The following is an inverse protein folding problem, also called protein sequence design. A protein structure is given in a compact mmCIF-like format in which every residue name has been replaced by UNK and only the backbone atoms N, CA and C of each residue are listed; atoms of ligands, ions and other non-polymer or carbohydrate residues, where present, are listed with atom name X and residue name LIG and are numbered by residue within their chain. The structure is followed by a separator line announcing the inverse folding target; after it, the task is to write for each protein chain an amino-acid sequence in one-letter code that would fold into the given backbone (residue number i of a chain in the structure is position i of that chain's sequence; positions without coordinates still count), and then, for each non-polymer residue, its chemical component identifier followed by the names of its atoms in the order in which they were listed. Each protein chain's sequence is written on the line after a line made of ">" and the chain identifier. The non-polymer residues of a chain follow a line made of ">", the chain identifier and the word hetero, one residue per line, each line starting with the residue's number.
data_IF_193292102064
#
_entry.id   IF_193292102064
#
_cell.length_a   1.000
_cell.length_b   1.000
_cell.length_c   1.000
_cell.angle_alpha   90.00
_cell.angle_beta   90.00
_cell.angle_gamma   90.00
#
_symmetry.space_group_name_H-M   'P 1'
#
loop_
_entity.id
_entity.type
_entity.pdbx_description
1 polymer ?
#
# COMPACT_ATOMS: atom_id res chain seq x y z
N UNK A 1 -47.20 56.08 10.72
CA UNK A 1 -47.08 54.51 11.36
C UNK A 1 -46.07 53.59 10.49
N UNK A 2 -44.86 53.30 11.20
CA UNK A 2 -43.86 52.37 10.87
C UNK A 2 -43.84 51.11 10.43
N UNK A 3 -43.28 50.75 9.76
CA UNK A 3 -42.99 49.36 8.81
C UNK A 3 -42.80 47.40 9.88
N UNK A 4 -43.11 46.59 9.33
CA UNK A 4 -42.06 45.95 9.20
C UNK A 4 -41.08 45.64 8.45
N UNK A 5 -39.93 45.73 7.95
CA UNK A 5 -38.75 44.97 7.08
C UNK A 5 -38.61 43.64 7.45
N UNK A 6 -38.88 42.69 6.09
CA UNK A 6 -38.36 41.41 5.89
C UNK A 6 -37.34 41.45 6.46
N UNK A 7 -36.55 41.07 7.39
CA UNK A 7 -35.38 40.30 7.70
C UNK A 7 -35.40 38.88 6.53
N UNK A 8 -34.58 39.02 5.97
CA UNK A 8 -34.05 37.28 4.97
C UNK A 8 -33.20 37.37 5.72
N UNK A 9 -32.90 35.92 6.45
CA UNK A 9 -31.49 35.53 7.57
C UNK A 9 -31.07 34.92 6.17
N UNK A 10 -29.83 34.70 5.61
CA UNK A 10 -28.96 33.94 4.87
C UNK A 10 -28.36 33.44 5.73
N UNK A 11 -28.83 31.79 5.90
CA UNK A 11 -28.12 30.98 6.61
C UNK A 11 -26.77 30.58 5.66
N UNK A 12 -25.85 31.05 5.91
CA UNK A 12 -24.82 30.67 4.98
C UNK A 12 -23.91 29.09 6.36
N UNK A 13 -24.58 28.00 5.33
CA UNK A 13 -23.92 26.89 5.97
C UNK A 13 -22.27 26.42 5.13
N UNK A 14 -21.79 26.98 6.08
CA UNK A 14 -19.89 26.43 6.32
C UNK A 14 -19.73 25.11 6.26
N UNK A 15 -20.26 24.35 4.89
CA UNK A 15 -19.43 23.10 4.65
C UNK A 15 -17.80 23.23 5.01
N UNK A 16 -17.52 22.43 6.36
CA UNK A 16 -16.54 22.50 6.51
C UNK A 16 -16.18 21.12 5.97
N UNK A 17 -15.42 21.70 4.84
CA UNK A 17 -14.57 20.41 4.08
C UNK A 17 -13.64 19.86 5.49
N UNK A 18 -14.01 18.74 5.55
CA UNK A 18 -13.30 17.94 6.68
C UNK A 18 -12.13 17.27 5.92
N UNK A 19 -11.34 17.56 5.13
CA UNK A 19 -9.92 16.99 4.66
C UNK A 19 -9.45 15.85 5.15
N UNK A 20 -9.44 14.91 4.63
CA UNK A 20 -9.10 13.24 4.94
C UNK A 20 -7.79 13.57 5.39
N UNK A 21 -6.94 13.48 6.53
CA UNK A 21 -5.74 13.21 6.61
C UNK A 21 -4.78 12.25 5.40
N UNK A 22 -3.83 13.44 5.01
CA UNK A 22 -3.02 12.29 4.11
C UNK A 22 -1.73 12.12 4.75
N UNK A 23 -0.99 10.85 4.66
CA UNK A 23 -0.10 10.58 4.87
C UNK A 23 1.17 10.71 4.05
N UNK A 24 2.11 10.70 3.55
CA UNK A 24 3.66 11.29 3.10
C UNK A 24 4.32 10.56 3.00
N UNK A 25 5.21 10.01 1.92
CA UNK A 25 6.47 9.30 2.48
C UNK A 25 7.40 10.71 3.07
N UNK A 26 8.36 9.91 3.78
CA UNK A 26 9.19 10.88 4.56
C UNK A 26 9.92 12.28 3.76
N UNK A 27 10.21 11.86 2.30
CA UNK A 27 10.44 13.13 1.04
C UNK A 27 9.74 13.59 0.37
N UNK A 28 8.51 13.08 0.87
CA UNK A 28 6.68 14.04 0.02
C UNK A 28 6.71 13.58 -1.21
N UNK A 29 7.71 12.10 -1.90
CA UNK A 29 7.29 11.96 -3.68
C UNK A 29 6.02 11.05 -3.33
N UNK A 30 5.36 10.91 -2.39
CA UNK A 30 3.92 9.91 -2.58
C UNK A 30 3.11 10.54 -1.52
N UNK A 31 1.90 10.19 -1.98
CA UNK A 31 0.76 10.00 -0.46
C UNK A 31 -0.19 9.38 -0.61
N UNK A 32 -0.83 9.41 0.36
CA UNK A 32 -2.26 8.08 0.26
C UNK A 32 -3.19 8.48 1.49
N UNK A 33 -4.67 8.57 1.60
CA UNK A 33 -5.49 8.72 2.20
C UNK A 33 -4.92 8.16 3.94
N UNK A 34 -4.98 8.55 4.85
CA UNK A 34 -5.09 7.51 6.30
C UNK A 34 -6.32 7.30 6.31
N UNK A 35 -6.43 5.69 6.51
CA UNK A 35 -7.80 5.12 6.72
C UNK A 35 -8.40 5.80 8.15
N UNK A 36 -9.89 4.95 8.12
CA UNK A 36 -10.63 5.44 9.30
C UNK A 36 -10.19 4.83 10.49
N UNK A 37 -9.38 5.94 11.66
CA UNK A 37 -8.87 5.59 12.72
C UNK A 37 -9.96 4.66 13.41
N UNK A 38 -11.24 4.39 13.46
CA UNK A 38 -12.25 4.55 13.78
C UNK A 38 -12.52 2.57 13.81
N UNK A 39 -11.46 2.65 12.54
CA UNK A 39 -11.39 0.90 11.88
C UNK A 39 -10.27 0.10 11.80
N UNK A 40 -8.91 1.30 11.99
CA UNK A 40 -8.04 0.84 11.21
C UNK A 40 -6.84 1.56 12.62
N UNK A 41 -6.20 0.53 13.14
CA UNK A 41 -4.61 1.32 14.22
C UNK A 41 -3.77 1.34 13.73
N UNK A 42 -2.94 2.14 13.16
CA UNK A 42 -1.07 2.08 12.85
C UNK A 42 -0.80 1.65 13.80
N UNK A 43 0.03 0.77 13.02
CA UNK A 43 0.75 -0.21 14.37
C UNK A 43 2.18 0.18 13.93
N UNK A 44 3.47 -0.50 15.06
CA UNK A 44 4.46 -0.50 14.50
C UNK A 44 5.14 -0.77 13.10
N UNK A 45 6.22 -0.05 12.55
CA UNK A 45 6.92 -0.55 11.33
C UNK A 45 8.23 -0.57 11.33
N UNK A 46 8.53 -1.62 10.59
CA UNK A 46 10.11 -1.48 10.63
C UNK A 46 10.50 -1.85 9.12
N UNK A 47 11.68 -0.80 8.84
CA UNK A 47 12.08 -0.92 7.42
C UNK A 47 12.15 -2.44 6.89
N UNK A 48 11.25 -2.71 5.69
CA UNK A 48 11.35 -1.67 4.78
C UNK A 48 9.49 -1.01 4.57
N UNK A 49 9.05 -1.75 5.74
CA UNK A 49 7.45 -0.98 6.08
C UNK A 49 7.98 0.37 6.14
N UNK A 50 6.79 1.60 5.72
CA UNK A 50 7.35 2.92 6.33
C UNK A 50 6.08 2.93 7.44
N UNK A 51 4.77 2.53 7.16
CA UNK A 51 3.46 2.33 7.62
C UNK A 51 2.66 1.42 7.48
N UNK A 52 1.81 0.51 8.64
CA UNK A 52 1.21 -0.08 8.60
C UNK A 52 -0.01 0.06 9.19
N UNK A 53 -1.14 -0.38 8.33
CA UNK A 53 -2.49 0.10 9.51
C UNK A 53 -3.16 -1.02 9.30
N UNK A 54 -3.68 -1.72 10.34
CA UNK A 54 -4.69 -2.93 10.76
C UNK A 54 -6.07 -2.85 11.05
N UNK A 55 -6.77 -3.00 10.41
CA UNK A 55 -8.20 -3.45 10.57
C UNK A 55 -8.37 -3.90 12.18
N UNK A 56 -9.52 -3.32 13.07
CA UNK A 56 -9.60 -3.58 14.13
C UNK A 56 -10.35 -5.35 14.41
N UNK A 57 -11.21 -5.16 13.76
CA UNK A 57 -11.03 -6.74 13.62
C UNK A 57 -9.90 -8.00 12.51
N UNK A 58 -8.64 -7.47 12.64
CA UNK A 58 -7.31 -8.15 11.79
C UNK A 58 -7.73 -8.42 10.07
N UNK A 59 -8.49 -8.22 9.68
CA UNK A 59 -9.01 -9.03 8.62
C UNK A 59 -8.21 -8.31 7.26
N UNK A 60 -7.95 -7.65 7.58
CA UNK A 60 -7.05 -6.10 6.84
C UNK A 60 -6.16 -5.60 6.85
N UNK A 61 -5.11 -5.42 6.22
CA UNK A 61 -4.24 -4.60 6.60
C UNK A 61 -3.69 -3.79 5.28
N UNK A 62 -3.37 -2.82 5.44
CA UNK A 62 -2.33 -1.51 4.56
C UNK A 62 -1.91 -1.38 4.82
N UNK A 63 -0.48 -1.07 4.17
CA UNK A 63 1.02 -1.04 4.59
C UNK A 63 1.89 0.03 2.91
N UNK A 64 2.06 0.63 3.52
CA UNK A 64 3.26 1.21 2.42
C UNK A 64 5.01 0.73 2.86
N UNK A 65 5.87 0.41 1.69
CA UNK A 65 7.05 0.21 1.94
C UNK A 65 7.73 0.42 0.87
N UNK A 66 9.09 0.95 1.23
CA UNK A 66 9.53 2.04 0.53
C UNK A 66 11.42 1.07 0.64
N UNK A 67 12.06 0.93 -0.42
CA UNK A 67 12.98 -0.10 -0.65
C UNK A 67 13.72 0.83 -1.71
N UNK A 68 15.44 1.52 -1.47
CA UNK A 68 16.59 1.48 -2.29
C UNK A 68 16.32 0.86 -3.47
N UNK A 69 16.74 1.41 -4.48
CA UNK A 69 17.12 0.20 -5.30
C UNK A 69 18.03 0.91 -6.11
N UNK A 70 19.24 -0.25 -7.06
CA UNK A 70 20.14 0.97 -7.64
C UNK A 70 19.64 1.49 -8.96
N UNK A 71 20.39 2.97 -8.98
CA UNK A 71 20.38 3.85 -9.88
C UNK A 71 19.94 3.29 -11.63
N UNK A 72 19.13 3.89 -12.35
CA UNK A 72 18.83 3.38 -13.64
C UNK A 72 17.91 2.28 -13.55
N UNK A 73 17.94 1.23 -12.72
CA UNK A 73 17.54 -0.06 -13.22
C UNK A 73 16.20 -0.03 -13.26
N UNK A 74 15.92 0.16 -14.61
CA UNK A 74 14.00 -0.80 -14.77
C UNK A 74 13.62 -1.82 -13.77
N UNK A 75 12.46 -1.69 -13.31
CA UNK A 75 11.89 -2.62 -13.34
C UNK A 75 11.21 -3.77 -13.94
N UNK A 76 11.02 -5.10 -14.31
CA UNK A 76 9.99 -5.77 -15.04
C UNK A 76 9.20 -6.89 -14.12
N UNK A 77 8.18 -6.06 -14.74
CA UNK A 77 6.60 -6.80 -14.34
C UNK A 77 6.78 -8.39 -13.97
N UNK A 78 6.97 -9.22 -15.00
CA UNK A 78 7.44 -10.39 -14.77
C UNK A 78 8.10 -11.11 -14.23
N UNK A 79 8.74 -10.51 -13.74
CA UNK A 79 10.57 -10.50 -12.44
C UNK A 79 9.40 -10.17 -11.23
N UNK A 80 8.73 -8.98 -11.06
CA UNK A 80 8.12 -8.95 -9.53
C UNK A 80 7.03 -10.18 -9.64
N UNK A 81 6.11 -10.64 -10.40
CA UNK A 81 5.43 -11.91 -10.55
C UNK A 81 6.15 -12.56 -9.83
N UNK A 82 7.35 -13.46 -10.74
CA UNK A 82 8.00 -14.47 -10.44
C UNK A 82 8.25 -14.36 -9.24
N UNK A 83 8.78 -13.21 -8.51
CA UNK A 83 8.99 -13.20 -6.82
C UNK A 83 7.90 -13.44 -6.40
N UNK A 84 6.72 -12.76 -6.08
CA UNK A 84 6.14 -12.57 -5.30
C UNK A 84 5.12 -14.16 -5.35
N UNK A 85 4.77 -14.75 -6.41
CA UNK A 85 4.66 -16.25 -6.42
C UNK A 85 5.76 -17.34 -5.92
N UNK A 86 7.25 -16.70 -6.50
CA UNK A 86 7.73 -17.94 -5.40
C UNK A 86 7.85 -17.90 -3.78
N UNK A 87 7.75 -16.49 -3.32
CA UNK A 87 7.75 -16.18 -2.32
C UNK A 87 6.50 -16.58 -1.18
N UNK A 88 5.38 -16.19 -1.82
CA UNK A 88 4.22 -16.38 -0.90
C UNK A 88 3.26 -18.00 -1.20
N UNK A 89 3.99 -18.33 -2.05
CA UNK A 89 2.98 -19.38 -2.62
C UNK A 89 1.42 -18.82 -3.59
N UNK A 90 1.29 -19.72 -4.30
CA UNK A 90 -0.32 -19.18 -5.23
C UNK A 90 0.19 -18.68 -5.98
N UNK A 91 -1.04 -17.71 -6.77
CA UNK A 91 -1.34 -17.54 -8.29
C UNK A 91 -1.34 -15.87 -8.32
N UNK A 92 -0.78 -15.47 -9.38
CA UNK A 92 -1.48 -13.99 -9.91
C UNK A 92 -3.21 -14.23 -10.42
N UNK A 93 -4.13 -13.19 -10.01
CA UNK A 93 -5.15 -13.31 -10.41
C UNK A 93 -5.47 -12.34 -11.76
N UNK A 94 -4.55 -11.16 -11.23
CA UNK A 94 -4.34 -10.02 -12.09
C UNK A 94 -3.07 -9.31 -12.18
N UNK A 95 -2.46 -8.92 -13.34
CA UNK A 95 -1.44 -7.68 -13.19
C UNK A 95 -1.77 -7.00 -14.35
N UNK A 96 -1.35 -5.42 -14.64
CA UNK A 96 -1.21 -4.65 -15.08
C UNK A 96 -0.38 -3.82 -15.30
N UNK A 97 0.06 -2.70 -15.91
CA UNK A 97 0.71 -1.32 -15.92
C UNK A 97 0.37 -0.58 -16.33
N UNK A 98 0.49 1.00 -16.17
CA UNK A 98 0.37 2.02 -16.51
C UNK A 98 1.10 3.08 -16.43
N UNK A 99 1.16 4.36 -17.11
CA UNK A 99 2.17 5.25 -17.07
C UNK A 99 1.23 6.64 -16.31
N UNK A 100 1.58 6.75 -15.09
CA UNK A 100 0.96 7.56 -13.90
C UNK A 100 2.17 8.61 -14.19
N UNK A 101 1.65 10.08 -14.49
CA UNK A 101 2.51 10.87 -14.10
C UNK A 101 4.07 10.80 -14.58
N UNK A 102 4.31 9.94 -15.16
CA UNK A 102 5.89 9.46 -16.57
C UNK A 102 6.14 8.80 -15.57
N UNK A 103 5.61 8.00 -14.81
CA UNK A 103 6.15 6.71 -14.26
C UNK A 103 4.97 5.65 -14.48
N UNK A 104 5.91 4.33 -14.17
CA UNK A 104 5.24 3.07 -14.63
C UNK A 104 4.85 2.58 -13.18
N UNK A 105 3.69 2.58 -13.31
CA UNK A 105 2.73 1.64 -12.12
C UNK A 105 2.33 0.78 -12.09
N UNK A 106 2.79 -0.42 -11.23
CA UNK A 106 2.08 -1.80 -11.80
C UNK A 106 1.19 -2.39 -10.69
N UNK A 107 -0.03 -2.74 -11.02
CA UNK A 107 -0.97 -2.89 -10.09
C UNK A 107 -0.85 -4.79 -10.30
N UNK A 108 -0.60 -5.42 -9.10
CA UNK A 108 -0.78 -7.22 -9.49
C UNK A 108 -1.65 -7.29 -8.39
N UNK A 109 -2.74 -8.27 -8.59
CA UNK A 109 -3.61 -8.89 -7.55
C UNK A 109 -3.19 -10.63 -7.39
N UNK A 110 -2.70 -10.83 -6.53
CA UNK A 110 -2.51 -12.18 -6.13
C UNK A 110 -3.06 -12.83 -5.38
N UNK A 111 -3.18 -14.20 -4.78
CA UNK A 111 -3.78 -15.14 -3.91
C UNK A 111 -2.69 -16.26 -3.47
N UNK A 112 -3.10 -16.38 -2.25
CA UNK A 112 -1.87 -17.32 -2.08
C UNK A 112 -2.82 -18.39 -0.40
N UNK A 113 -2.96 -19.42 -0.69
CA UNK A 113 -3.44 -20.91 -0.28
C UNK A 113 -2.74 -21.07 0.87
N UNK A 114 -1.23 -20.98 0.80
CA UNK A 114 -0.72 -21.45 1.98
C UNK A 114 -0.53 -20.68 3.28
N UNK A 115 -1.60 -19.63 3.04
CA UNK A 115 -2.04 -19.07 4.59
C UNK A 115 -3.61 -18.95 5.09
N UNK A 116 -3.42 -19.56 6.47
CA UNK A 116 -4.97 -19.74 7.04
C UNK A 116 -5.36 -19.20 8.05
N UNK A 117 -7.07 -17.98 7.78
CA UNK A 117 -7.38 -17.97 6.39
C UNK A 117 -6.45 -17.32 4.97
N UNK A 118 -7.36 -17.80 4.43
CA UNK A 118 -6.29 -17.49 2.63
C UNK A 118 -6.23 -16.30 2.74
N UNK A 119 -4.57 -15.95 1.68
CA UNK A 119 -4.60 -14.54 1.67
C UNK A 119 -4.74 -13.90 0.22
N UNK A 120 -5.36 -12.62 0.33
CA UNK A 120 -5.94 -12.26 -1.01
C UNK A 120 -5.19 -10.76 -0.94
N UNK A 121 -4.46 -10.43 -2.07
CA UNK A 121 -3.72 -9.15 -1.48
C UNK A 121 -4.05 -8.24 -3.22
N UNK A 122 -3.93 -7.30 -2.60
CA UNK A 122 -3.51 -5.89 -4.03
C UNK A 122 -2.23 -5.00 -4.06
N UNK A 123 -1.14 -5.21 -4.81
CA UNK A 123 0.09 -4.00 -4.94
C UNK A 123 0.00 -2.90 -5.45
N UNK A 124 0.78 -1.97 -5.59
CA UNK A 124 0.68 -0.96 -6.29
C UNK A 124 1.96 -0.49 -6.14
N UNK A 125 3.36 -1.03 -7.10
CA UNK A 125 4.52 -1.11 -7.30
C UNK A 125 4.98 0.73 -7.76
N UNK A 126 5.68 1.31 -7.96
CA UNK A 126 6.37 2.44 -8.58
C UNK A 126 7.44 2.19 -8.54
N UNK A 127 8.35 2.41 -9.38
CA UNK A 127 10.25 3.08 -9.20
C UNK A 127 10.16 4.70 -9.36
N UNK A 128 10.22 5.18 -8.52
CA UNK A 128 10.86 6.89 -8.22
C UNK A 128 12.01 6.82 -8.09
N UNK A 129 13.18 7.97 -8.41
CA UNK A 129 14.06 8.08 -8.24
C UNK A 129 15.07 7.40 -7.42
N UNK A 130 15.44 6.56 -7.92
CA UNK A 130 16.38 5.02 -7.16
C UNK A 130 15.54 4.34 -6.25
N UNK A 131 13.93 4.54 -6.10
CA UNK A 131 13.32 4.29 -4.95
C UNK A 131 12.04 3.52 -5.27
N UNK A 132 11.69 2.33 -5.13
CA UNK A 132 10.89 2.01 -5.06
C UNK A 132 9.39 1.73 -3.79
N UNK A 133 8.59 1.98 -4.28
CA UNK A 133 7.33 2.19 -3.18
C UNK A 133 6.76 1.35 -3.83
N UNK A 134 6.10 0.76 -2.94
CA UNK A 134 4.73 -0.20 -2.83
C UNK A 134 3.87 -0.37 -2.07
N UNK A 135 3.18 -0.03 -2.18
CA UNK A 135 1.41 0.19 -1.41
C UNK A 135 0.88 -1.23 -1.52
N UNK A 136 0.36 -1.81 -0.31
CA UNK A 136 -0.26 -2.82 -0.31
C UNK A 136 -1.67 -3.32 0.55
N UNK A 137 -2.72 -3.67 -0.05
CA UNK A 137 -3.86 -4.16 0.77
C UNK A 137 -3.80 -5.43 0.84
N UNK A 138 -4.13 -5.92 2.39
CA UNK A 138 -3.89 -7.23 2.14
C UNK A 138 -5.26 -7.50 3.21
N UNK A 139 -5.63 -8.53 2.46
CA UNK A 139 -6.72 -9.75 2.93
C UNK A 139 -6.74 -10.72 3.55
N UNK A 140 -6.97 -11.10 4.56
CA UNK A 140 -6.91 -12.71 5.41
C UNK A 140 -8.46 -13.17 5.70
N UNK A 141 -8.68 -13.77 4.58
CA UNK A 141 -10.19 -14.55 4.34
C UNK A 141 -11.12 -13.66 3.87
N UNK A 142 -10.66 -12.46 3.48
CA UNK A 142 -11.32 -11.55 2.51
C UNK A 142 -11.09 -10.94 1.34
N UNK A 143 -11.46 -10.98 0.37
CA UNK A 143 -11.55 -10.16 -0.95
C UNK A 143 -10.94 -8.75 -0.91
N UNK A 144 -9.78 -7.94 -0.87
CA UNK A 144 -9.48 -7.05 -0.86
C UNK A 144 -10.11 -6.35 -1.88
N UNK A 145 -10.33 -6.69 -3.28
CA UNK A 145 -10.97 -6.37 -4.60
C UNK A 145 -12.69 -5.90 -4.30
N UNK A 146 -13.18 -6.36 -3.60
CA UNK A 146 -14.32 -6.03 -3.16
C UNK A 146 -14.54 -5.30 -1.62
N UNK A 147 -13.71 -4.93 -0.82
CA UNK A 147 -13.20 -3.99 0.36
C UNK A 147 -13.41 -2.77 0.07
N UNK A 148 -14.30 -1.46 0.64
CA UNK A 148 -14.15 -0.12 0.25
C UNK A 148 -12.90 0.48 0.48
N UNK A 149 -12.48 -0.12 1.95
CA UNK A 149 -11.26 0.34 2.35
C UNK A 149 -10.23 0.05 2.06
N UNK A 150 -10.09 -0.75 1.02
CA UNK A 150 -8.78 -1.57 0.50
C UNK A 150 -8.76 -0.27 -0.64
N UNK A 151 -9.81 -0.09 -1.40
CA UNK A 151 -10.00 0.48 -2.86
C UNK A 151 -9.86 2.10 -2.44
N UNK A 152 -10.83 2.46 -0.90
CA UNK A 152 -10.09 3.62 -0.99
C UNK A 152 -8.44 4.18 -1.05
N UNK A 153 -7.98 2.93 0.04
CA UNK A 153 -6.49 3.38 0.32
C UNK A 153 -5.98 3.10 -0.89
N UNK A 154 -5.80 2.10 -2.03
CA UNK A 154 -5.53 1.81 -2.97
C UNK A 154 -5.45 3.48 -4.34
N UNK A 155 -6.90 3.75 -4.35
CA UNK A 155 -7.07 4.89 -4.94
C UNK A 155 -6.68 5.81 -4.97
N UNK A 156 -6.19 6.21 -3.52
CA UNK A 156 -5.81 7.58 -2.95
C UNK A 156 -3.98 7.72 -3.10
N UNK A 157 -3.77 6.63 -3.87
CA UNK A 157 -2.19 6.77 -4.26
C UNK A 157 -2.06 8.04 -5.30
N UNK A 158 -1.12 8.94 -4.29
CA UNK A 158 -0.61 9.90 -5.57
C UNK A 158 0.55 10.05 -6.01
N UNK A 159 1.44 10.52 -6.65
CA UNK A 159 2.88 11.12 -7.32
C UNK A 159 3.21 12.84 -7.06
N UNK A 160 3.81 13.25 -6.23
CA UNK A 160 3.68 14.37 -6.22
C UNK A 160 5.49 14.67 -7.24
N UNK A 161 5.74 14.02 -7.58
CA UNK A 161 6.48 14.49 -8.65
C UNK A 161 6.51 14.85 -9.74
N UNK A 162 6.84 16.41 -10.12
CA UNK A 162 6.24 17.27 -11.25
C UNK A 162 7.15 16.90 -12.61
N UNK A 163 8.40 16.52 -11.89
CA UNK A 163 9.37 16.49 -13.17
C UNK A 163 9.97 14.42 -13.38
N UNK A 164 9.82 13.71 -14.09
CA UNK A 164 11.17 12.93 -14.11
C UNK A 164 12.72 13.07 -14.74
N UNK A 165 13.66 13.10 -13.90
CA UNK A 165 15.27 13.56 -14.47
C UNK A 165 15.57 12.90 -15.20
N UNK A 166 14.88 11.59 -14.78
CA UNK A 166 15.47 10.95 -15.76
C UNK A 166 14.82 10.01 -17.05
N UNK A 167 14.45 10.23 -18.23
CA UNK A 167 13.79 9.61 -19.33
C UNK A 167 13.15 8.22 -18.71
N UNK A 168 12.13 7.39 -19.15
CA UNK A 168 11.48 6.30 -19.02
C UNK A 168 12.77 5.34 -19.68
N UNK A 169 13.16 4.54 -19.33
CA UNK A 169 14.23 3.73 -20.10
C UNK A 169 13.34 2.16 -19.74
N UNK A 170 12.92 1.79 -21.23
CA UNK A 170 12.01 0.91 -21.63
C UNK A 170 12.89 -0.30 -20.81
N UNK A 171 12.05 -1.67 -19.64
CA UNK A 171 12.90 -2.72 -19.44
C UNK A 171 12.88 -3.71 -20.42
N UNK A 172 14.30 -4.41 -21.35
CA UNK A 172 14.49 -4.98 -22.46
C UNK A 172 13.48 -6.10 -22.80
N UNK A 173 12.55 -5.85 -23.27
CA UNK A 173 11.40 -7.02 -24.21
C UNK A 173 11.92 -8.48 -23.64
N UNK A 174 10.61 -9.01 -22.96
CA UNK A 174 10.72 -10.26 -22.11
C UNK A 174 10.64 -11.47 -22.92
N UNK A 175 10.70 -11.38 -24.28
CA UNK A 175 10.59 -12.23 -25.58
C UNK A 175 12.55 -13.03 -25.98
N UNK A 176 12.90 -12.33 -25.58
CA UNK A 176 14.61 -12.62 -25.62
C UNK A 176 15.20 -13.07 -24.11
N UNK A 177 15.52 -14.77 -24.19
CA UNK A 177 16.53 -15.08 -23.45
C UNK A 177 18.13 -14.18 -23.04
N UNK A 178 18.12 -12.95 -22.75
CA UNK A 178 19.53 -12.22 -22.80
C UNK A 178 20.41 -12.78 -22.14
N UNK A 179 21.65 -13.37 -22.19
CA UNK A 179 22.64 -13.74 -21.50
C UNK A 179 23.38 -12.20 -20.92
N UNK A 180 22.96 -11.37 -21.02
CA UNK A 180 23.46 -9.92 -20.60
C UNK A 180 23.87 -10.04 -18.93
N UNK A 181 24.84 -9.66 -18.44
CA UNK A 181 24.74 -9.71 -16.75
C UNK A 181 23.82 -8.35 -16.34
N UNK A 182 23.51 -6.98 -16.96
CA UNK A 182 22.20 -6.56 -16.92
C UNK A 182 21.00 -6.83 -16.81
N UNK A 183 20.86 -7.57 -17.79
CA UNK A 183 18.94 -8.36 -17.82
C UNK A 183 19.26 -9.03 -16.31
N UNK A 184 20.24 -9.91 -16.14
CA UNK A 184 20.26 -10.92 -15.03
C UNK A 184 20.20 -9.84 -13.48
N UNK A 185 20.70 -9.04 -13.73
CA UNK A 185 20.56 -7.80 -12.37
C UNK A 185 19.38 -7.71 -12.27
N UNK A 186 18.17 -6.90 -13.09
CA UNK A 186 17.25 -6.19 -13.38
C UNK A 186 16.41 -7.19 -12.84
N UNK A 187 16.26 -8.28 -13.56
CA UNK A 187 15.53 -9.73 -13.15
C UNK A 187 15.77 -10.20 -11.77
N UNK A 188 16.60 -10.25 -11.02
CA UNK A 188 17.24 -10.56 -9.81
C UNK A 188 16.34 -9.19 -8.88
N UNK A 189 16.52 -8.26 -8.73
CA UNK A 189 16.14 -7.23 -8.37
C UNK A 189 14.53 -6.68 -8.29
N UNK A 190 13.77 -6.98 -9.31
CA UNK A 190 12.54 -7.42 -9.75
C UNK A 190 12.35 -8.50 -8.74
N UNK A 191 12.57 -9.50 -8.78
CA UNK A 191 12.35 -10.43 -8.22
C UNK A 191 12.07 -10.44 -6.56
N UNK A 192 13.35 -9.97 -5.85
CA UNK A 192 13.31 -9.27 -4.78
C UNK A 192 12.13 -8.58 -4.31
N UNK A 193 12.14 -7.78 -4.92
CA UNK A 193 11.37 -6.70 -4.66
C UNK A 193 9.37 -7.16 -4.65
N UNK A 194 9.76 -7.82 -5.95
CA UNK A 194 8.24 -9.32 -5.80
C UNK A 194 8.46 -9.89 -4.06
N UNK A 195 9.37 -10.46 -3.90
CA UNK A 195 9.49 -11.33 -2.98
C UNK A 195 9.99 -10.80 -1.20
N UNK A 196 9.73 -9.51 -1.17
CA UNK A 196 9.52 -8.61 0.05
C UNK A 196 8.37 -9.10 1.12
N UNK A 197 7.30 -9.80 0.36
CA UNK A 197 5.78 -9.70 0.89
C UNK A 197 5.89 -10.80 2.51
N UNK A 198 6.79 -11.77 2.84
CA UNK A 198 6.58 -12.28 3.95
C UNK A 198 7.54 -11.89 4.93
N UNK A 199 8.49 -11.29 4.05
CA UNK A 199 9.19 -10.56 5.39
C UNK A 199 8.20 -9.16 5.95
N UNK A 200 7.23 -8.80 5.45
CA UNK A 200 6.41 -7.80 6.06
C UNK A 200 5.15 -8.34 6.78
N UNK A 201 4.55 -9.78 5.88
CA UNK A 201 3.95 -10.34 6.67
C UNK A 201 4.15 -11.06 8.24
N UNK A 202 5.54 -11.10 8.33
CA UNK A 202 6.04 -11.71 9.56
C UNK A 202 6.05 -10.27 10.95
N UNK A 203 6.33 -9.38 10.02
CA UNK A 203 6.60 -8.13 10.90
C UNK A 203 4.85 -7.93 11.67
N UNK A 204 3.66 -7.96 10.68
CA UNK A 204 2.18 -8.03 10.86
C UNK A 204 2.03 -8.55 11.79
N UNK A 205 2.39 -10.24 11.83
CA UNK A 205 2.06 -11.43 12.82
C UNK A 205 2.85 -10.89 13.76
N UNK A 206 3.80 -10.19 14.65
CA UNK A 206 4.68 -10.06 15.19
C UNK A 206 3.69 -8.98 16.23
N UNK A 207 3.22 -7.98 15.63
CA UNK A 207 2.40 -6.67 15.59
C UNK A 207 1.11 -7.70 16.52
N UNK A 208 0.69 -8.15 15.51
CA UNK A 208 -0.86 -8.67 15.94
C UNK A 208 -0.46 -9.42 17.22
N UNK A 209 -0.07 -10.23 17.23
CA UNK A 209 0.52 -11.01 18.41
C UNK A 209 0.87 -10.49 19.69
N UNK A 210 1.70 -9.06 19.78
CA UNK A 210 2.00 -8.46 20.79
C UNK A 210 0.83 -7.35 21.42
N UNK A 211 -0.36 -7.24 20.60
CA UNK A 211 -1.31 -6.24 20.74
C UNK A 211 -2.45 -7.41 21.20
N UNK A 212 -2.88 -8.35 20.61
CA UNK A 212 -3.24 -9.60 21.43
C UNK A 212 -2.73 -9.84 23.19
N UNK A 213 -1.39 -9.71 23.36
CA UNK A 213 -1.38 -10.14 24.16
C UNK A 213 -1.32 -9.00 25.61
N UNK A 214 -1.29 -7.97 25.02
CA UNK A 214 -1.14 -6.59 25.68
C UNK A 214 -2.63 -6.28 25.83
N UNK A 215 -3.48 -6.76 25.23
CA UNK A 215 -4.86 -6.41 25.56
C UNK A 215 -5.62 -7.58 26.98
N UNK A 216 -4.71 -8.40 26.71
CA UNK A 216 -5.23 -9.81 27.58
C UNK A 216 -4.88 -9.51 29.08
N UNK A 217 -3.75 -8.62 29.42
CA UNK A 217 -3.32 -8.27 30.75
C UNK A 217 -3.60 -6.48 31.11
N UNK A 218 -4.67 -6.23 30.47
CA UNK A 218 -5.35 -5.27 31.66
C UNK A 218 -6.17 -5.92 32.14
N UNK A 219 -6.15 -5.49 33.51
CA UNK A 219 -7.11 -6.30 34.76
C UNK A 219 -8.61 -5.65 35.42
N UNK A 220 -9.33 -6.46 34.24
CA UNK A 220 -10.77 -6.06 34.89
C UNK A 220 -11.25 -5.29 35.80
N UNK A 221 -10.35 -4.47 36.63
CA UNK A 221 -10.55 -3.56 37.74
C UNK A 221 -11.91 -3.27 37.69
N UNK A 222 -13.57 -3.28 38.21
CA UNK A 222 -13.70 -2.64 38.81
C UNK A 222 -15.05 -1.70 38.68
N UNK A 223 -16.31 -2.14 38.03
CA UNK A 223 -17.02 -1.65 38.08
C UNK A 223 -18.58 -2.43 38.85
N UNK A 224 -17.82 -2.57 40.22
CA UNK A 224 -19.53 -2.69 41.48
C UNK A 224 -18.77 -0.89 41.79
N UNK A 225 -20.12 -0.37 41.63
CA UNK A 225 -20.57 1.15 42.82
C UNK A 225 -21.82 1.54 41.55
#
# INVERSE_FOLDING_TARGET
>A
MPSPLKSFAFVCLLLSSVSAEEWKSADGVISVTVPDESRFVETESQPPASIIWTSTDETLTLMIAEVKIPPNMPLRQSSIEKGITEELGGQILHSTSEMRQGYELFTIINQSQDFTPELIMTQKIVDINDKVYKLMAMGFGKDVRSDPDAEKFLSSFKIHVTRRDTPPQAAPDSRGVSTNPETDMVDFISQKLGAIGILLLMICGIVTLVLRTSKRDEPTDQKEQ
#
